data_IF_912013826600
#
_entry.id   IF_912013826600
#
_cell.length_a   1.000
_cell.length_b   1.000
_cell.length_c   1.000
_cell.angle_alpha   90.00
_cell.angle_beta   90.00
_cell.angle_gamma   90.00
#
_symmetry.space_group_name_H-M   'P 1'
#
loop_
_entity.id
_entity.type
_entity.pdbx_description
1 polymer ?
2 polymer ?
3 non-polymer ?
4 non-polymer ?
5 non-polymer ?
6 water ?
#
# COMPACT_ATOMS: atom_id res chain seq x y z
N UNK A 1 1.58 11.54 8.98
CA UNK A 1 1.72 10.55 10.03
C UNK A 1 1.84 11.29 11.35
N UNK A 2 0.94 10.96 12.29
CA UNK A 2 0.94 11.51 13.66
C UNK A 2 1.41 10.40 14.61
N UNK A 3 2.35 10.73 15.48
CA UNK A 3 2.89 9.81 16.48
C UNK A 3 3.86 8.76 15.99
N UNK A 4 4.31 8.88 14.75
CA UNK A 4 5.26 7.96 14.18
C UNK A 4 6.69 8.40 14.42
N UNK A 5 7.63 7.85 13.63
CA UNK A 5 9.06 8.16 13.64
C UNK A 5 9.58 8.33 12.20
N UNK A 6 10.80 8.88 12.02
CA UNK A 6 11.36 9.04 10.67
C UNK A 6 11.73 7.64 10.15
N UNK A 7 11.22 7.24 8.96
CA UNK A 7 11.57 5.95 8.36
C UNK A 7 13.03 6.08 7.86
N UNK A 8 14.00 5.40 8.51
CA UNK A 8 15.40 5.56 8.08
C UNK A 8 15.59 5.42 6.58
N UNK A 9 16.37 6.35 5.97
CA UNK A 9 16.62 6.37 4.52
C UNK A 9 16.93 4.99 3.96
N UNK A 10 16.09 4.55 3.04
CA UNK A 10 16.19 3.25 2.38
C UNK A 10 15.38 2.15 3.02
N UNK A 11 14.74 2.39 4.22
CA UNK A 11 13.96 1.36 4.93
C UNK A 11 12.45 1.25 4.51
N UNK A 12 11.96 2.22 3.73
CA UNK A 12 10.59 2.19 3.15
C UNK A 12 10.82 2.33 1.63
N UNK A 13 11.54 1.36 0.98
CA UNK A 13 11.95 1.56 -0.43
C UNK A 13 10.85 1.54 -1.47
N UNK A 14 9.65 1.03 -1.12
CA UNK A 14 8.47 0.94 -1.99
C UNK A 14 7.62 2.21 -1.98
N UNK A 15 7.79 3.08 -0.98
CA UNK A 15 7.05 4.34 -0.83
C UNK A 15 7.23 5.23 -2.06
N UNK A 16 6.09 5.74 -2.57
CA UNK A 16 6.02 6.66 -3.70
C UNK A 16 5.48 8.01 -3.20
N UNK A 17 5.99 9.09 -3.77
CA UNK A 17 5.54 10.45 -3.50
C UNK A 17 4.89 10.86 -4.78
N UNK A 18 3.63 11.18 -4.73
CA UNK A 18 2.90 11.65 -5.91
C UNK A 18 2.80 13.18 -5.91
N UNK A 19 3.30 13.80 -6.97
CA UNK A 19 3.34 15.25 -7.23
C UNK A 19 2.47 15.62 -8.40
N UNK A 20 1.85 16.81 -8.33
CA UNK A 20 1.04 17.41 -9.39
C UNK A 20 1.47 18.86 -9.42
N UNK A 21 2.16 19.24 -10.50
CA UNK A 21 2.75 20.56 -10.70
C UNK A 21 3.87 20.88 -9.68
N UNK A 22 4.63 19.84 -9.32
CA UNK A 22 5.74 19.89 -8.38
C UNK A 22 5.35 19.94 -6.92
N UNK A 23 4.04 20.00 -6.66
CA UNK A 23 3.43 20.08 -5.34
C UNK A 23 3.02 18.71 -4.85
N UNK A 24 3.23 18.47 -3.55
CA UNK A 24 2.85 17.26 -2.85
C UNK A 24 1.36 16.96 -3.04
N UNK A 25 1.02 15.72 -3.38
CA UNK A 25 -0.36 15.29 -3.62
C UNK A 25 -0.80 14.13 -2.76
N UNK A 26 -0.05 13.01 -2.80
CA UNK A 26 -0.37 11.74 -2.14
C UNK A 26 0.86 10.87 -2.05
N UNK A 27 0.68 9.72 -1.45
CA UNK A 27 1.66 8.66 -1.42
C UNK A 27 1.21 7.61 -2.41
N UNK A 28 1.99 6.54 -2.49
CA UNK A 28 1.72 5.40 -3.33
C UNK A 28 2.67 4.29 -2.94
N UNK A 29 2.46 3.08 -3.52
CA UNK A 29 3.31 1.92 -3.28
C UNK A 29 3.73 1.36 -4.61
N UNK A 30 5.04 1.19 -4.80
CA UNK A 30 5.59 0.54 -5.99
C UNK A 30 5.38 -0.99 -5.80
N UNK A 31 4.75 -1.70 -6.77
CA UNK A 31 4.56 -3.16 -6.62
C UNK A 31 5.45 -3.96 -7.62
N UNK A 32 6.01 -3.26 -8.62
CA UNK A 32 6.96 -3.73 -9.64
C UNK A 32 7.60 -2.51 -10.27
N UNK A 33 8.40 -2.65 -11.32
CA UNK A 33 9.08 -1.51 -11.96
C UNK A 33 8.16 -0.51 -12.68
N UNK A 34 6.96 -0.93 -13.13
CA UNK A 34 6.16 0.04 -13.87
C UNK A 34 4.83 0.40 -13.18
N UNK A 35 4.45 -0.32 -12.10
CA UNK A 35 3.18 -0.10 -11.42
C UNK A 35 3.28 0.40 -10.01
N UNK A 36 2.36 1.31 -9.67
CA UNK A 36 2.20 1.99 -8.38
C UNK A 36 0.74 1.85 -7.97
N UNK A 37 0.48 1.50 -6.69
CA UNK A 37 -0.88 1.41 -6.10
C UNK A 37 -1.06 2.64 -5.22
N UNK A 38 -2.16 3.38 -5.43
CA UNK A 38 -2.50 4.56 -4.63
C UNK A 38 -4.03 4.53 -4.30
N UNK A 39 -4.64 5.68 -3.93
CA UNK A 39 -6.06 5.80 -3.64
C UNK A 39 -6.71 6.58 -4.74
N UNK A 40 -7.92 6.20 -5.16
CA UNK A 40 -8.65 6.93 -6.21
C UNK A 40 -8.99 8.39 -5.85
N UNK A 41 -9.33 8.66 -4.59
CA UNK A 41 -9.69 10.02 -4.15
C UNK A 41 -8.55 11.06 -4.34
N UNK A 42 -7.33 10.60 -4.63
CA UNK A 42 -6.16 11.46 -4.82
C UNK A 42 -6.28 12.28 -6.07
N UNK A 43 -7.05 11.77 -7.05
CA UNK A 43 -7.20 12.32 -8.39
C UNK A 43 -8.54 13.04 -8.62
N UNK A 44 -9.37 13.16 -7.55
CA UNK A 44 -10.70 13.80 -7.56
C UNK A 44 -10.71 15.27 -8.04
N UNK A 45 -9.61 16.00 -7.79
CA UNK A 45 -9.43 17.42 -8.12
C UNK A 45 -8.39 17.66 -9.25
N UNK A 46 -7.92 16.60 -9.95
CA UNK A 46 -6.93 16.74 -11.03
C UNK A 46 -7.59 17.27 -12.31
N UNK A 47 -7.00 18.34 -12.87
CA UNK A 47 -7.36 18.95 -14.15
C UNK A 47 -6.18 18.77 -15.11
N UNK A 48 -4.95 18.84 -14.55
CA UNK A 48 -3.67 18.74 -15.25
C UNK A 48 -3.07 17.33 -15.14
N UNK A 49 -3.68 16.35 -15.85
CA UNK A 49 -3.26 14.93 -15.90
C UNK A 49 -1.84 14.69 -16.43
N UNK A 50 -1.34 15.61 -17.28
CA UNK A 50 0.01 15.53 -17.84
C UNK A 50 1.12 15.98 -16.88
N UNK A 51 0.76 16.64 -15.77
CA UNK A 51 1.69 17.14 -14.77
C UNK A 51 1.85 16.25 -13.50
N UNK A 52 1.44 14.96 -13.58
CA UNK A 52 1.50 13.94 -12.52
C UNK A 52 2.85 13.28 -12.53
N UNK A 53 3.57 13.37 -11.41
CA UNK A 53 4.92 12.78 -11.27
C UNK A 53 4.95 11.85 -10.06
N UNK A 54 5.60 10.69 -10.22
CA UNK A 54 5.79 9.75 -9.14
C UNK A 54 7.29 9.76 -8.83
N UNK A 55 7.61 9.93 -7.53
CA UNK A 55 8.99 9.96 -7.08
C UNK A 55 9.24 8.76 -6.16
N UNK A 56 10.19 7.89 -6.60
CA UNK A 56 10.70 6.70 -5.92
C UNK A 56 12.09 7.05 -5.39
N UNK A 57 12.52 6.39 -4.31
CA UNK A 57 13.81 6.65 -3.68
C UNK A 57 13.87 7.94 -2.89
N UNK A 58 12.73 8.58 -2.69
CA UNK A 58 12.61 9.82 -1.93
C UNK A 58 12.65 9.54 -0.41
N UNK A 59 13.22 10.49 0.32
CA UNK A 59 13.31 10.50 1.77
C UNK A 59 13.11 11.94 2.30
N UNK A 60 14.09 12.83 2.03
CA UNK A 60 14.11 14.22 2.49
C UNK A 60 13.73 15.18 1.35
N UNK A 61 12.58 15.87 1.54
CA UNK A 61 12.01 16.78 0.56
C UNK A 61 12.81 18.06 0.33
N UNK A 62 13.67 18.44 1.31
CA UNK A 62 14.46 19.65 1.19
C UNK A 62 15.76 19.44 0.38
N UNK A 63 16.26 18.18 0.30
CA UNK A 63 17.51 17.84 -0.38
C UNK A 63 17.44 16.73 -1.44
N UNK A 64 18.09 16.94 -2.61
CA UNK A 64 18.25 15.92 -3.66
C UNK A 64 19.58 15.19 -3.40
N UNK A 65 19.54 13.86 -3.13
CA UNK A 65 20.75 13.09 -2.87
C UNK A 65 21.18 12.17 -4.04
N UNK A 66 20.40 12.16 -5.13
CA UNK A 66 20.69 11.36 -6.32
C UNK A 66 20.04 9.98 -6.34
N UNK A 67 19.45 9.56 -5.20
CA UNK A 67 18.75 8.29 -5.06
C UNK A 67 17.27 8.38 -5.50
N UNK A 68 16.77 9.60 -5.82
CA UNK A 68 15.39 9.79 -6.29
C UNK A 68 15.27 9.54 -7.77
N UNK A 69 14.17 8.88 -8.16
CA UNK A 69 13.82 8.58 -9.54
C UNK A 69 12.38 9.09 -9.80
N UNK A 70 12.25 10.07 -10.70
CA UNK A 70 10.98 10.68 -11.11
C UNK A 70 10.54 10.05 -12.42
N UNK A 71 9.23 9.80 -12.54
CA UNK A 71 8.60 9.23 -13.73
C UNK A 71 7.24 9.87 -13.92
N UNK A 72 6.90 10.19 -15.18
CA UNK A 72 5.59 10.75 -15.53
C UNK A 72 4.56 9.63 -15.37
N UNK A 73 3.37 9.97 -14.87
CA UNK A 73 2.32 8.97 -14.69
C UNK A 73 1.65 8.91 -16.04
N UNK A 74 1.83 7.77 -16.73
CA UNK A 74 1.31 7.48 -18.07
C UNK A 74 -0.19 7.17 -18.07
N UNK A 75 -0.68 6.46 -17.02
CA UNK A 75 -2.07 6.02 -16.84
C UNK A 75 -2.45 5.97 -15.37
N UNK A 76 -3.71 6.31 -15.05
CA UNK A 76 -4.34 6.27 -13.73
C UNK A 76 -5.60 5.46 -13.98
N UNK A 77 -5.65 4.22 -13.44
CA UNK A 77 -6.77 3.27 -13.57
C UNK A 77 -7.53 3.23 -12.25
N UNK A 78 -8.81 3.59 -12.30
CA UNK A 78 -9.71 3.68 -11.15
C UNK A 78 -10.91 2.72 -11.34
N UNK A 79 -11.35 1.94 -10.31
CA UNK A 79 -12.50 1.03 -10.52
C UNK A 79 -13.80 1.76 -10.84
N UNK A 80 -14.63 1.16 -11.69
CA UNK A 80 -15.92 1.71 -12.10
C UNK A 80 -16.82 1.99 -10.90
N UNK A 81 -16.60 1.25 -9.79
CA UNK A 81 -17.39 1.35 -8.56
C UNK A 81 -16.96 2.55 -7.72
N UNK A 82 -15.81 3.17 -8.05
CA UNK A 82 -15.40 4.34 -7.30
C UNK A 82 -16.19 5.57 -7.71
N UNK A 83 -16.92 6.17 -6.76
CA UNK A 83 -17.67 7.41 -7.00
C UNK A 83 -16.83 8.60 -6.46
N UNK A 84 -16.40 9.61 -7.27
CA UNK A 84 -15.66 10.75 -6.68
C UNK A 84 -16.49 11.45 -5.60
N UNK A 85 -15.82 11.93 -4.56
CA UNK A 85 -16.46 12.62 -3.45
C UNK A 85 -16.94 11.69 -2.36
N UNK A 86 -16.75 10.36 -2.55
CA UNK A 86 -17.12 9.30 -1.60
C UNK A 86 -15.87 8.51 -1.16
N UNK A 87 -16.06 7.48 -0.33
CA UNK A 87 -14.96 6.70 0.28
C UNK A 87 -14.77 5.27 -0.22
N UNK A 88 -15.83 4.63 -0.73
CA UNK A 88 -15.78 3.23 -1.18
C UNK A 88 -14.93 2.98 -2.44
N UNK A 89 -14.31 1.79 -2.50
CA UNK A 89 -13.41 1.34 -3.58
C UNK A 89 -12.29 2.34 -3.85
N UNK A 90 -11.65 2.83 -2.78
CA UNK A 90 -10.64 3.86 -2.86
C UNK A 90 -9.24 3.31 -3.19
N UNK A 91 -9.09 2.89 -4.46
CA UNK A 91 -7.86 2.33 -5.03
C UNK A 91 -7.65 2.92 -6.44
N UNK A 92 -6.38 3.04 -6.83
CA UNK A 92 -5.92 3.47 -8.15
C UNK A 92 -4.63 2.74 -8.46
N UNK A 93 -4.53 2.27 -9.68
CA UNK A 93 -3.36 1.60 -10.21
C UNK A 93 -2.74 2.52 -11.29
N UNK A 94 -1.50 2.94 -11.06
CA UNK A 94 -0.79 3.87 -11.96
C UNK A 94 0.30 3.15 -12.76
N UNK A 95 0.36 3.46 -14.06
CA UNK A 95 1.37 2.97 -15.00
C UNK A 95 2.33 4.14 -15.21
N UNK A 96 3.62 3.89 -14.95
CA UNK A 96 4.68 4.87 -15.09
C UNK A 96 5.11 4.89 -16.54
N UNK A 97 5.49 6.08 -17.07
CA UNK A 97 5.83 6.20 -18.50
C UNK A 97 6.97 5.25 -18.93
N UNK A 98 8.01 5.13 -18.09
CA UNK A 98 9.12 4.20 -18.29
C UNK A 98 9.43 3.55 -16.95
N UNK A 99 9.91 2.29 -16.91
CA UNK A 99 10.13 1.65 -15.60
C UNK A 99 11.10 2.39 -14.70
N UNK A 100 11.04 2.09 -13.40
CA UNK A 100 12.01 2.60 -12.46
C UNK A 100 13.14 1.56 -12.50
N UNK A 101 14.31 1.96 -12.02
CA UNK A 101 15.47 1.09 -11.93
C UNK A 101 15.57 0.70 -10.46
N UNK A 102 15.56 -0.61 -10.18
CA UNK A 102 15.67 -1.14 -8.83
C UNK A 102 17.09 -0.95 -8.30
N UNK A 103 17.16 -0.30 -7.13
CA UNK A 103 18.39 0.05 -6.41
C UNK A 103 18.12 -0.27 -4.95
N UNK A 104 19.09 -0.06 -4.05
CA UNK A 104 18.92 -0.28 -2.62
C UNK A 104 17.81 0.58 -2.04
N UNK A 105 17.50 1.72 -2.72
CA UNK A 105 16.52 2.73 -2.29
C UNK A 105 15.20 2.68 -3.06
N UNK A 106 15.14 1.89 -4.16
CA UNK A 106 13.95 1.69 -5.00
C UNK A 106 13.68 0.17 -5.12
N UNK A 107 12.71 -0.35 -4.32
CA UNK A 107 12.36 -1.76 -4.25
C UNK A 107 10.82 -1.89 -4.18
N UNK A 108 10.18 -2.82 -4.95
CA UNK A 108 8.72 -2.95 -4.84
C UNK A 108 8.28 -3.61 -3.56
N UNK A 109 7.03 -3.39 -3.17
CA UNK A 109 6.40 -4.08 -2.04
C UNK A 109 5.69 -5.27 -2.71
N UNK A 110 5.60 -6.41 -2.03
CA UNK A 110 4.95 -7.58 -2.62
C UNK A 110 3.45 -7.41 -2.66
N UNK A 111 2.84 -7.59 -3.84
CA UNK A 111 1.37 -7.59 -3.92
C UNK A 111 1.00 -9.06 -3.67
N UNK A 112 0.30 -9.35 -2.55
CA UNK A 112 0.00 -10.74 -2.22
C UNK A 112 -1.16 -11.34 -3.01
N UNK A 113 -1.33 -12.68 -2.90
CA UNK A 113 -2.44 -13.41 -3.50
C UNK A 113 -3.67 -13.19 -2.61
N UNK A 114 -4.89 -13.20 -3.18
CA UNK A 114 -6.12 -13.00 -2.39
C UNK A 114 -6.14 -13.97 -1.21
N UNK A 115 -5.95 -15.27 -1.50
CA UNK A 115 -5.92 -16.39 -0.55
C UNK A 115 -5.03 -16.10 0.69
N UNK A 116 -3.72 -15.91 0.47
CA UNK A 116 -2.72 -15.61 1.50
C UNK A 116 -3.02 -14.30 2.24
N UNK A 117 -3.53 -13.28 1.53
CA UNK A 117 -3.85 -11.98 2.14
C UNK A 117 -5.02 -12.07 3.12
N UNK A 118 -6.09 -12.74 2.71
CA UNK A 118 -7.30 -12.97 3.48
C UNK A 118 -7.13 -13.97 4.64
N UNK A 119 -6.57 -15.15 4.36
CA UNK A 119 -6.47 -16.22 5.36
C UNK A 119 -5.22 -16.15 6.26
N UNK A 120 -4.21 -15.32 5.93
CA UNK A 120 -2.97 -15.21 6.71
C UNK A 120 -2.63 -13.78 7.14
N UNK A 121 -2.41 -12.87 6.16
CA UNK A 121 -2.02 -11.47 6.37
C UNK A 121 -3.02 -10.63 7.14
N UNK A 122 -4.32 -10.95 7.02
CA UNK A 122 -5.42 -10.26 7.72
C UNK A 122 -5.35 -10.39 9.25
N UNK A 123 -4.58 -11.38 9.74
CA UNK A 123 -4.42 -11.74 11.16
C UNK A 123 -3.08 -11.29 11.77
N UNK A 124 -2.21 -10.65 10.96
CA UNK A 124 -0.97 -10.06 11.49
C UNK A 124 -1.44 -8.73 12.12
N UNK A 125 -1.38 -8.62 13.48
CA UNK A 125 -1.85 -7.44 14.26
C UNK A 125 -1.31 -6.10 13.78
N UNK A 126 0.02 -5.97 13.74
CA UNK A 126 0.74 -4.76 13.42
C UNK A 126 1.28 -4.69 12.00
N UNK A 127 1.01 -3.55 11.36
CA UNK A 127 1.44 -3.21 10.02
C UNK A 127 1.86 -1.75 10.00
N UNK A 128 2.84 -1.42 9.12
CA UNK A 128 3.45 -0.10 8.99
C UNK A 128 2.77 0.77 7.96
N UNK A 129 2.49 2.01 8.34
CA UNK A 129 1.85 3.04 7.52
C UNK A 129 2.85 4.22 7.35
N UNK A 130 2.95 4.77 6.12
CA UNK A 130 3.96 5.82 5.86
C UNK A 130 3.54 6.93 4.89
N UNK A 131 4.21 8.09 5.01
CA UNK A 131 4.02 9.27 4.17
C UNK A 131 4.57 10.57 4.72
N UNK A 132 4.72 11.60 3.85
CA UNK A 132 5.18 12.94 4.23
C UNK A 132 3.96 13.87 4.49
N UNK A 133 2.90 13.32 5.06
CA UNK A 133 1.71 14.09 5.41
C UNK A 133 1.86 14.78 6.75
N UNK A 134 0.75 15.33 7.29
CA UNK A 134 0.73 16.10 8.56
C UNK A 134 1.24 15.32 9.75
N UNK A 135 2.02 16.00 10.60
CA UNK A 135 2.63 15.43 11.80
C UNK A 135 1.70 15.57 13.00
N UNK A 136 0.66 16.42 12.85
CA UNK A 136 -0.37 16.79 13.84
C UNK A 136 -1.62 17.18 13.09
N UNK A 137 -2.77 17.23 13.81
CA UNK A 137 -4.03 17.75 13.27
C UNK A 137 -3.80 19.25 13.10
N UNK A 138 -4.20 19.82 11.94
CA UNK A 138 -4.07 21.25 11.60
C UNK A 138 -2.61 21.75 11.69
N UNK A 139 -1.65 20.82 11.53
CA UNK A 139 -0.21 21.10 11.58
C UNK A 139 0.51 20.93 10.26
N UNK A 140 1.83 21.15 10.29
CA UNK A 140 2.67 21.02 9.10
C UNK A 140 2.93 19.55 8.71
N UNK A 141 3.11 19.34 7.40
CA UNK A 141 3.45 18.06 6.79
C UNK A 141 4.94 17.80 7.02
N UNK A 142 5.38 16.52 6.92
CA UNK A 142 6.76 16.10 7.14
C UNK A 142 7.67 16.43 5.97
N UNK A 143 8.94 16.76 6.28
CA UNK A 143 9.99 16.99 5.28
C UNK A 143 10.69 15.67 4.96
N UNK A 144 10.87 14.82 5.99
CA UNK A 144 11.46 13.49 5.96
C UNK A 144 10.35 12.43 6.09
N UNK A 145 10.40 11.37 5.26
CA UNK A 145 9.40 10.30 5.30
C UNK A 145 9.28 9.67 6.68
N UNK A 146 8.05 9.66 7.20
CA UNK A 146 7.67 9.10 8.50
C UNK A 146 7.02 7.73 8.34
N UNK A 147 7.05 6.93 9.39
CA UNK A 147 6.47 5.58 9.44
C UNK A 147 5.81 5.39 10.81
N UNK A 148 4.71 4.64 10.87
CA UNK A 148 4.00 4.32 12.10
C UNK A 148 3.48 2.90 12.07
N UNK A 149 3.61 2.18 13.18
CA UNK A 149 3.10 0.83 13.32
C UNK A 149 1.70 0.95 13.88
N UNK A 150 0.72 0.29 13.24
CA UNK A 150 -0.69 0.38 13.66
C UNK A 150 -1.36 -0.97 13.82
N UNK A 151 -2.18 -1.17 14.85
CA UNK A 151 -2.87 -2.45 14.99
C UNK A 151 -4.13 -2.51 14.12
N UNK A 152 -4.35 -3.65 13.44
CA UNK A 152 -5.54 -3.84 12.63
C UNK A 152 -6.65 -4.32 13.54
N UNK A 153 -7.84 -3.86 13.25
CA UNK A 153 -9.02 -4.07 14.03
C UNK A 153 -10.09 -4.70 13.16
N UNK A 154 -10.89 -5.59 13.76
CA UNK A 154 -12.03 -6.17 13.05
C UNK A 154 -13.12 -5.11 12.97
N UNK A 155 -13.84 -5.04 11.85
CA UNK A 155 -14.85 -4.00 11.59
C UNK A 155 -15.92 -3.88 12.71
N UNK A 156 -16.46 -5.02 13.24
CA UNK A 156 -17.43 -4.99 14.34
C UNK A 156 -16.82 -4.30 15.57
N UNK A 157 -15.53 -4.60 15.89
CA UNK A 157 -14.77 -3.97 16.99
C UNK A 157 -14.55 -2.50 16.66
N UNK A 158 -14.29 -2.18 15.38
CA UNK A 158 -14.08 -0.81 14.93
C UNK A 158 -15.34 0.02 15.08
N UNK A 159 -16.53 -0.57 14.82
CA UNK A 159 -17.81 0.11 14.96
C UNK A 159 -18.13 0.34 16.46
N UNK A 160 -17.91 -0.72 17.28
CA UNK A 160 -18.13 -0.71 18.73
C UNK A 160 -17.18 0.24 19.49
N UNK A 161 -15.87 0.29 19.10
CA UNK A 161 -14.81 1.10 19.73
C UNK A 161 -14.78 2.58 19.33
N UNK A 162 -15.62 3.00 18.34
CA UNK A 162 -15.63 4.38 17.84
C UNK A 162 -16.82 5.23 18.29
N UNK A 163 -16.55 6.55 18.54
CA UNK A 163 -17.49 7.62 18.93
C UNK A 163 -18.47 7.80 17.77
N UNK A 164 -19.76 7.49 18.00
CA UNK A 164 -20.80 7.53 16.96
C UNK A 164 -21.13 8.95 16.50
N UNK A 165 -20.26 9.46 15.60
CA UNK A 165 -20.35 10.77 14.95
C UNK A 165 -21.23 10.61 13.70
N UNK A 166 -22.26 11.47 13.61
CA UNK A 166 -23.22 11.47 12.50
C UNK A 166 -22.62 11.89 11.17
N UNK A 167 -23.35 11.60 10.07
CA UNK A 167 -22.95 11.90 8.69
C UNK A 167 -21.67 11.12 8.24
N UNK A 168 -21.11 10.26 9.13
CA UNK A 168 -19.90 9.46 8.87
C UNK A 168 -20.17 8.32 7.88
N UNK A 169 -19.24 8.04 6.93
CA UNK A 169 -19.44 6.91 5.99
C UNK A 169 -19.37 5.56 6.72
N UNK A 170 -19.97 4.52 6.11
CA UNK A 170 -20.00 3.16 6.66
C UNK A 170 -18.70 2.45 6.33
N UNK A 171 -18.19 1.61 7.24
CA UNK A 171 -16.98 0.82 6.96
C UNK A 171 -17.48 -0.38 6.16
N UNK A 172 -17.00 -0.53 4.90
CA UNK A 172 -17.45 -1.59 4.01
C UNK A 172 -16.51 -2.78 3.97
N UNK A 173 -16.86 -3.76 3.11
CA UNK A 173 -16.07 -4.96 2.96
C UNK A 173 -14.81 -4.72 2.11
N UNK A 174 -14.70 -3.52 1.53
CA UNK A 174 -13.62 -3.01 0.68
C UNK A 174 -12.74 -2.02 1.45
N UNK A 175 -12.85 -2.04 2.79
CA UNK A 175 -12.10 -1.22 3.74
C UNK A 175 -11.91 -1.93 5.08
N UNK A 176 -10.98 -1.43 5.93
CA UNK A 176 -10.68 -1.94 7.27
C UNK A 176 -10.12 -0.84 8.18
N UNK A 177 -10.21 -1.06 9.51
CA UNK A 177 -9.69 -0.13 10.51
C UNK A 177 -8.34 -0.55 11.04
N UNK A 178 -7.53 0.46 11.34
CA UNK A 178 -6.23 0.30 11.91
C UNK A 178 -5.84 1.63 12.62
N UNK A 179 -5.08 1.52 13.68
CA UNK A 179 -4.64 2.67 14.43
C UNK A 179 -5.07 2.67 15.87
N UNK A 180 -5.20 3.86 16.44
CA UNK A 180 -5.55 4.09 17.83
C UNK A 180 -6.66 5.12 17.97
N UNK A 181 -7.46 4.96 19.03
CA UNK A 181 -8.59 5.84 19.38
C UNK A 181 -8.19 6.96 20.39
N UNK A 182 -6.97 6.95 20.93
CA UNK A 182 -6.54 7.94 21.92
C UNK A 182 -6.14 9.32 21.33
N UNK A 183 -6.07 9.42 20.00
CA UNK A 183 -5.69 10.65 19.33
C UNK A 183 -4.20 10.92 19.25
N UNK A 184 -3.38 9.89 19.59
CA UNK A 184 -1.92 9.94 19.62
C UNK A 184 -1.24 9.46 18.34
N UNK A 185 -1.83 8.46 17.64
CA UNK A 185 -1.21 7.84 16.47
C UNK A 185 -2.19 7.55 15.32
N UNK A 186 -1.84 8.05 14.12
CA UNK A 186 -2.64 7.90 12.90
C UNK A 186 -1.84 8.30 11.64
N UNK A 187 -2.47 8.13 10.48
CA UNK A 187 -2.02 8.61 9.19
C UNK A 187 -3.05 9.68 8.88
N UNK A 188 -2.71 10.70 8.09
CA UNK A 188 -3.67 11.77 7.79
C UNK A 188 -3.74 12.08 6.28
N UNK A 189 -4.61 13.02 5.85
CA UNK A 189 -4.87 13.36 4.44
C UNK A 189 -3.62 13.44 3.51
N UNK A 190 -2.46 13.87 4.02
CA UNK A 190 -1.24 13.98 3.23
C UNK A 190 -0.57 12.65 2.91
N UNK A 191 -0.90 11.61 3.72
CA UNK A 191 -0.42 10.24 3.64
C UNK A 191 -1.28 9.41 2.71
N UNK A 192 -2.46 9.95 2.30
CA UNK A 192 -3.44 9.32 1.39
C UNK A 192 -2.74 8.64 0.25
N UNK A 193 -3.22 7.43 -0.06
CA UNK A 193 -2.68 6.64 -1.15
C UNK A 193 -1.45 5.84 -0.79
N UNK A 194 -0.85 6.15 0.35
CA UNK A 194 0.36 5.49 0.85
C UNK A 194 0.13 4.08 1.34
N UNK A 195 1.21 3.30 1.53
CA UNK A 195 1.05 1.90 1.97
C UNK A 195 0.73 1.63 3.45
N UNK A 196 0.06 0.52 3.68
CA UNK A 196 -0.17 -0.14 4.95
C UNK A 196 0.46 -1.48 4.60
N UNK A 197 1.72 -1.68 5.06
CA UNK A 197 2.57 -2.84 4.75
C UNK A 197 2.62 -3.82 5.91
N UNK A 198 2.52 -5.14 5.62
CA UNK A 198 2.46 -6.20 6.61
C UNK A 198 3.64 -7.19 6.50
N UNK A 199 4.31 -7.45 7.62
CA UNK A 199 5.44 -8.38 7.65
C UNK A 199 4.96 -9.80 7.97
N UNK A 200 5.42 -10.76 7.17
CA UNK A 200 5.14 -12.18 7.35
C UNK A 200 6.29 -12.96 6.81
N UNK A 201 6.95 -13.67 7.71
CA UNK A 201 8.09 -14.56 7.52
C UNK A 201 9.21 -13.95 6.67
N UNK A 202 9.62 -12.76 7.09
CA UNK A 202 10.75 -12.03 6.51
C UNK A 202 10.52 -11.30 5.21
N UNK A 203 9.25 -11.09 4.84
CA UNK A 203 8.86 -10.38 3.60
C UNK A 203 7.65 -9.55 3.91
N UNK A 204 7.61 -8.31 3.36
CA UNK A 204 6.54 -7.34 3.50
C UNK A 204 5.60 -7.37 2.29
N UNK A 205 4.29 -7.22 2.56
CA UNK A 205 3.24 -7.22 1.55
C UNK A 205 2.27 -6.04 1.70
N UNK A 206 1.61 -5.66 0.58
CA UNK A 206 0.60 -4.61 0.57
C UNK A 206 -0.78 -5.19 0.93
N UNK A 207 -1.33 -4.72 2.08
CA UNK A 207 -2.62 -5.15 2.62
C UNK A 207 -3.66 -4.05 2.66
N UNK A 208 -3.21 -2.79 2.72
CA UNK A 208 -4.08 -1.62 2.78
C UNK A 208 -3.50 -0.39 2.15
N UNK A 209 -4.32 0.66 1.95
CA UNK A 209 -3.95 1.96 1.37
C UNK A 209 -4.55 3.06 2.27
N UNK A 210 -3.73 4.10 2.65
CA UNK A 210 -4.17 5.26 3.45
C UNK A 210 -5.37 5.87 2.70
N UNK A 211 -6.57 5.75 3.27
CA UNK A 211 -7.80 6.14 2.56
C UNK A 211 -8.58 7.27 3.22
N UNK A 212 -9.19 7.06 4.40
CA UNK A 212 -9.99 8.09 5.05
C UNK A 212 -10.15 7.91 6.54
N UNK A 213 -10.71 8.93 7.16
CA UNK A 213 -10.95 8.98 8.58
C UNK A 213 -11.56 10.30 8.97
N UNK A 214 -11.67 10.52 10.28
CA UNK A 214 -12.19 11.72 10.89
C UNK A 214 -11.07 12.67 11.25
N UNK A 215 -11.10 13.86 10.65
CA UNK A 215 -10.13 14.93 10.82
C UNK A 215 -8.71 14.50 10.58
N UNK A 216 -7.96 14.29 11.68
CA UNK A 216 -6.58 13.82 11.71
C UNK A 216 -6.24 13.50 13.14
N UNK A 217 -5.97 12.20 13.44
CA UNK A 217 -5.70 11.67 14.78
C UNK A 217 -6.75 12.20 15.81
N UNK A 218 -8.05 12.13 15.45
CA UNK A 218 -9.19 12.53 16.27
C UNK A 218 -9.43 11.46 17.33
N UNK A 219 -9.81 11.89 18.54
CA UNK A 219 -10.07 10.96 19.64
C UNK A 219 -11.33 10.16 19.33
N UNK A 220 -11.29 8.88 19.67
CA UNK A 220 -12.37 7.93 19.44
C UNK A 220 -12.59 7.57 17.99
N UNK A 221 -11.60 7.84 17.12
CA UNK A 221 -11.68 7.53 15.69
C UNK A 221 -10.43 6.87 15.18
N UNK A 222 -10.60 5.71 14.51
CA UNK A 222 -9.51 4.94 13.89
C UNK A 222 -9.27 5.40 12.45
N UNK A 223 -8.18 4.97 11.85
CA UNK A 223 -7.87 5.25 10.46
C UNK A 223 -8.53 4.20 9.60
N UNK A 224 -8.97 4.55 8.37
CA UNK A 224 -9.62 3.60 7.46
C UNK A 224 -8.76 3.43 6.20
N UNK A 225 -8.50 2.17 5.87
CA UNK A 225 -7.61 1.71 4.83
C UNK A 225 -8.36 0.85 3.82
N UNK A 226 -8.00 0.94 2.53
CA UNK A 226 -8.63 0.14 1.49
C UNK A 226 -8.21 -1.31 1.72
N UNK A 227 -9.14 -2.26 1.64
CA UNK A 227 -8.83 -3.68 1.79
C UNK A 227 -8.32 -4.13 0.45
N UNK A 228 -6.98 -4.03 0.25
CA UNK A 228 -6.29 -4.38 -0.99
C UNK A 228 -6.64 -5.82 -1.49
N UNK A 229 -6.86 -6.80 -0.56
CA UNK A 229 -7.17 -8.22 -0.90
C UNK A 229 -8.34 -8.42 -1.87
N UNK A 230 -9.25 -7.44 -1.93
CA UNK A 230 -10.44 -7.45 -2.78
C UNK A 230 -10.12 -7.10 -4.23
N UNK A 231 -8.92 -6.49 -4.45
CA UNK A 231 -8.51 -5.95 -5.75
C UNK A 231 -7.41 -6.71 -6.47
N UNK A 232 -6.90 -7.82 -5.90
CA UNK A 232 -5.78 -8.59 -6.46
C UNK A 232 -6.04 -9.01 -7.92
N UNK A 233 -7.16 -9.71 -8.19
CA UNK A 233 -7.53 -10.17 -9.53
C UNK A 233 -7.65 -8.96 -10.49
N UNK A 234 -8.35 -7.90 -10.03
CA UNK A 234 -8.57 -6.62 -10.72
C UNK A 234 -7.23 -5.98 -11.14
N UNK A 235 -6.27 -5.85 -10.22
CA UNK A 235 -4.95 -5.27 -10.44
C UNK A 235 -4.13 -6.09 -11.40
N UNK A 236 -4.16 -7.43 -11.22
CA UNK A 236 -3.42 -8.39 -12.04
C UNK A 236 -3.83 -8.40 -13.51
N UNK A 237 -5.16 -8.38 -13.80
CA UNK A 237 -5.71 -8.39 -15.16
C UNK A 237 -5.29 -7.15 -15.92
N UNK A 238 -5.26 -6.02 -15.21
CA UNK A 238 -4.91 -4.71 -15.72
C UNK A 238 -3.43 -4.58 -15.95
N UNK A 239 -2.63 -5.17 -15.06
CA UNK A 239 -1.17 -5.18 -15.20
C UNK A 239 -0.74 -5.95 -16.43
N UNK A 240 -1.57 -6.91 -16.90
CA UNK A 240 -1.40 -7.73 -18.10
C UNK A 240 -2.01 -7.05 -19.37
N UNK A 241 -2.74 -5.91 -19.20
CA UNK A 241 -3.41 -5.14 -20.26
C UNK A 241 -2.54 -4.14 -21.01
N UNK A 242 -2.84 -3.95 -22.32
CA UNK A 242 -2.15 -2.98 -23.16
C UNK A 242 -2.57 -1.56 -22.81
N UNK A 243 -1.62 -0.58 -22.77
CA UNK A 243 -2.00 0.82 -22.47
C UNK A 243 -3.01 1.40 -23.45
N UNK A 244 -3.92 2.23 -22.91
CA UNK A 244 -4.97 2.89 -23.68
C UNK A 244 -4.66 4.36 -23.79
N UNK A 245 -5.01 5.03 -24.91
CA UNK A 245 -4.74 6.47 -25.02
C UNK A 245 -5.58 7.19 -23.98
N UNK A 246 -4.94 8.11 -23.26
CA UNK A 246 -5.55 8.86 -22.16
C UNK A 246 -4.92 8.52 -20.82
N UNK A 247 -4.91 9.50 -19.89
CA UNK A 247 -4.37 9.30 -18.56
C UNK A 247 -5.41 8.60 -17.70
N UNK A 248 -6.58 9.21 -17.52
CA UNK A 248 -7.59 8.55 -16.71
C UNK A 248 -8.35 7.48 -17.48
N UNK A 249 -8.32 6.24 -16.94
CA UNK A 249 -9.07 5.08 -17.41
C UNK A 249 -9.91 4.56 -16.25
N UNK A 250 -11.20 4.26 -16.53
CA UNK A 250 -12.13 3.63 -15.59
C UNK A 250 -12.27 2.18 -16.04
N UNK A 251 -11.94 1.24 -15.15
CA UNK A 251 -11.99 -0.20 -15.45
C UNK A 251 -13.12 -0.90 -14.68
N UNK A 252 -13.88 -1.84 -15.29
CA UNK A 252 -14.99 -2.50 -14.56
C UNK A 252 -14.54 -3.14 -13.25
N UNK A 253 -15.39 -3.06 -12.22
CA UNK A 253 -15.16 -3.74 -10.95
C UNK A 253 -16.41 -4.56 -10.57
N UNK A 254 -16.29 -5.90 -10.38
CA UNK A 254 -15.06 -6.72 -10.37
C UNK A 254 -14.45 -6.92 -11.74
N UNK B 1 -6.15 -27.24 4.58
CA UNK B 1 -4.76 -27.40 5.03
C UNK B 1 -3.99 -26.05 4.96
N UNK B 2 -4.26 -25.24 3.92
CA UNK B 2 -3.66 -23.92 3.70
C UNK B 2 -4.23 -22.87 4.66
N UNK B 3 -5.52 -22.99 4.99
CA UNK B 3 -6.28 -22.11 5.91
C UNK B 3 -5.70 -22.09 7.34
N UNK B 4 -4.97 -23.17 7.73
CA UNK B 4 -4.34 -23.35 9.04
C UNK B 4 -2.82 -23.16 8.96
N UNK B 5 -2.31 -22.11 9.63
CA UNK B 5 -0.89 -21.73 9.73
C UNK B 5 -0.18 -21.64 8.34
N UNK B 6 -0.92 -21.04 7.38
CA UNK B 6 -0.56 -20.84 5.96
C UNK B 6 -0.16 -22.15 5.27
N UNK B 7 -0.55 -23.27 5.90
CA UNK B 7 -0.27 -24.63 5.43
C UNK B 7 1.21 -24.97 5.48
N UNK B 8 1.93 -24.31 6.39
CA UNK B 8 3.37 -24.50 6.56
C UNK B 8 4.20 -23.62 5.66
N UNK B 9 3.60 -23.11 4.57
CA UNK B 9 4.26 -22.26 3.57
C UNK B 9 4.81 -20.96 4.13
N UNK B 10 5.92 -20.47 3.55
CA UNK B 10 6.55 -19.18 3.90
C UNK B 10 5.77 -18.07 3.18
N UNK B 11 5.32 -18.35 1.95
CA UNK B 11 4.55 -17.41 1.13
C UNK B 11 3.17 -17.94 0.74
N UNK B 12 3.00 -18.39 -0.51
CA UNK B 12 1.71 -18.81 -1.06
C UNK B 12 1.41 -20.29 -0.87
N UNK B 13 0.11 -20.63 -0.85
CA UNK B 13 -0.41 -21.95 -0.54
C UNK B 13 -1.60 -22.34 -1.44
N UNK B 14 -1.50 -23.54 -2.07
CA UNK B 14 -2.54 -24.13 -2.93
C UNK B 14 -2.99 -25.48 -2.37
N UNK B 15 -4.30 -25.65 -2.23
CA UNK B 15 -4.90 -26.91 -1.77
C UNK B 15 -5.23 -27.78 -2.98
N UNK B 16 -4.91 -29.08 -2.89
CA UNK B 16 -5.20 -30.03 -3.98
C UNK B 16 -6.16 -31.14 -3.56
N UNK B 17 -6.65 -31.90 -4.56
CA UNK B 17 -7.60 -33.00 -4.41
C UNK B 17 -7.01 -34.01 -3.41
N UNK B 18 -7.53 -33.96 -2.19
CA UNK B 18 -7.09 -34.80 -1.08
C UNK B 18 -6.31 -34.03 -0.03
N UNK B 19 -5.36 -34.73 0.63
CA UNK B 19 -4.48 -34.21 1.69
C UNK B 19 -3.18 -33.60 1.09
N UNK B 20 -3.26 -33.14 -0.19
CA UNK B 20 -2.15 -32.53 -0.92
C UNK B 20 -2.13 -30.99 -0.76
N UNK B 21 -0.93 -30.43 -0.64
CA UNK B 21 -0.67 -29.01 -0.44
C UNK B 21 0.57 -28.63 -1.26
N UNK B 22 0.49 -27.50 -2.00
CA UNK B 22 1.58 -26.96 -2.78
C UNK B 22 1.90 -25.52 -2.36
N UNK B 23 3.12 -25.30 -1.87
CA UNK B 23 3.61 -23.99 -1.51
C UNK B 23 4.16 -23.37 -2.78
N UNK B 24 4.00 -22.07 -2.90
CA UNK B 24 4.51 -21.34 -4.04
C UNK B 24 5.08 -20.05 -3.51
N UNK B 25 5.76 -19.31 -4.40
CA UNK B 25 6.40 -18.04 -4.08
C UNK B 25 6.00 -16.97 -5.08
N UNK B 26 6.18 -15.69 -4.67
CA UNK B 26 5.99 -14.53 -5.54
C UNK B 26 7.15 -14.56 -6.57
N UNK B 27 6.95 -13.92 -7.72
CA UNK B 27 7.93 -13.82 -8.79
C UNK B 27 9.21 -13.19 -8.24
N UNK B 28 10.37 -13.76 -8.56
CA UNK B 28 11.68 -13.30 -8.08
C UNK B 28 12.19 -14.11 -6.89
N UNK B 29 11.55 -15.27 -6.68
CA UNK B 29 11.80 -16.24 -5.61
C UNK B 29 11.61 -17.63 -6.18
N UNK B 30 12.41 -18.58 -5.69
CA UNK B 30 12.27 -19.98 -6.04
C UNK B 30 11.97 -20.75 -4.76
N UNK B 31 11.23 -21.86 -4.88
CA UNK B 31 10.88 -22.70 -3.73
C UNK B 31 12.04 -23.66 -3.43
N UNK B 32 12.32 -23.87 -2.14
CA UNK B 32 13.40 -24.77 -1.70
C UNK B 32 12.88 -26.20 -1.59
N UNK B 33 13.81 -27.20 -1.57
CA UNK B 33 13.47 -28.63 -1.47
C UNK B 33 12.58 -28.98 -0.26
N UNK B 34 12.59 -28.15 0.83
CA UNK B 34 11.70 -28.37 2.01
C UNK B 34 10.21 -28.21 1.61
N UNK B 35 10.03 -27.61 0.42
CA UNK B 35 8.75 -27.33 -0.21
C UNK B 35 7.97 -26.24 0.45
N UNK B 36 8.57 -25.48 1.39
CA UNK B 36 7.87 -24.41 2.13
C UNK B 36 8.59 -23.06 2.00
N UNK B 37 9.94 -23.10 2.03
CA UNK B 37 10.82 -21.93 1.97
C UNK B 37 10.96 -21.38 0.58
N UNK B 38 11.01 -20.03 0.50
CA UNK B 38 11.20 -19.24 -0.72
C UNK B 38 12.53 -18.52 -0.62
N UNK B 39 13.40 -18.69 -1.63
CA UNK B 39 14.68 -18.01 -1.69
C UNK B 39 14.70 -17.01 -2.85
N UNK B 40 15.27 -15.78 -2.67
CA UNK B 40 15.31 -14.82 -3.78
C UNK B 40 16.13 -15.30 -4.95
N UNK B 41 15.66 -15.02 -6.17
CA UNK B 41 16.39 -15.39 -7.39
C UNK B 41 16.96 -14.14 -8.05
N UNK B 42 16.63 -12.98 -7.50
CA UNK B 42 16.99 -11.68 -8.08
C UNK B 42 17.73 -10.83 -7.07
N UNK B 43 18.35 -9.72 -7.55
CA UNK B 43 19.10 -8.77 -6.71
C UNK B 43 18.14 -7.97 -5.81
N UNK B 44 16.99 -7.48 -6.37
CA UNK B 44 16.00 -6.75 -5.57
C UNK B 44 14.62 -7.41 -5.60
N UNK B 45 14.41 -8.48 -4.79
CA UNK B 45 13.08 -9.11 -4.74
C UNK B 45 12.12 -8.23 -3.93
N UNK B 46 10.81 -8.28 -4.20
CA UNK B 46 9.84 -7.46 -3.45
C UNK B 46 9.80 -7.80 -1.97
N UNK B 47 9.43 -6.85 -1.12
CA UNK B 47 9.27 -7.09 0.32
C UNK B 47 10.52 -7.28 1.15
N UNK B 48 11.70 -7.13 0.55
CA UNK B 48 12.99 -7.22 1.25
C UNK B 48 13.62 -5.84 1.23
N UNK B 49 14.26 -5.43 2.33
CA UNK B 49 14.91 -4.13 2.46
C UNK B 49 16.44 -4.32 2.28
N UNK B 50 17.03 -3.89 1.13
CA UNK B 50 18.46 -4.14 0.90
C UNK B 50 19.41 -3.64 1.98
N UNK B 51 19.21 -2.44 2.58
CA UNK B 51 20.13 -1.98 3.64
C UNK B 51 20.05 -2.87 4.88
N UNK B 52 18.86 -3.43 5.17
CA UNK B 52 18.66 -4.30 6.31
C UNK B 52 19.09 -5.75 6.00
N UNK B 53 18.93 -6.20 4.73
CA UNK B 53 19.32 -7.56 4.29
C UNK B 53 20.84 -7.68 4.20
N UNK B 54 21.52 -6.60 3.74
CA UNK B 54 22.98 -6.47 3.59
C UNK B 54 23.59 -5.97 4.91
N UNK B 55 23.03 -6.42 6.04
CA UNK B 55 23.46 -6.05 7.38
C UNK B 55 23.44 -7.30 8.29
X LIG C 1 -7.55 10.94 5.10
X LIG C 1 -8.35 13.51 2.46
X LIG C 1 -8.71 12.73 3.74
X LIG C 1 -6.61 9.01 6.17
X LIG C 1 -9.42 14.99 -0.08
X LIG C 1 -10.63 14.33 0.22
X LIG C 1 -11.41 13.74 -0.76
X LIG C 1 -11.00 13.79 -2.08
X LIG C 1 -7.82 10.66 7.50
X LIG C 1 -8.07 11.37 6.31
X LIG C 1 -13.47 13.30 0.63
X LIG C 1 -8.81 14.76 2.32
X LIG C 1 -8.57 15.51 1.06
X LIG C 1 -8.91 16.94 1.47
X LIG C 1 -10.01 16.76 2.49
X LIG C 1 -9.55 15.58 3.30
X LIG C 1 -7.14 9.38 9.91
X LIG C 1 -7.83 10.52 9.90
X LIG C 1 -8.20 11.18 8.76
X LIG C 1 -6.77 8.82 8.71
X LIG C 1 -7.08 9.44 7.45
X LIG C 1 -6.84 9.74 5.05
X LIG C 1 -7.77 11.64 3.92
X LIG C 1 -7.63 12.99 1.63
X LIG C 1 -6.08 7.67 8.78
X LIG C 1 -9.85 14.47 -2.41
X LIG C 1 -9.06 15.07 -1.42
X LIG C 1 -7.62 15.92 -2.04
X LIG C 1 -7.97 16.47 -3.32
X LIG C 1 -7.12 16.81 -1.02
X LIG C 1 -6.38 14.63 -2.31
X LIG C 1 -5.89 13.97 -1.03
X LIG C 1 -5.24 15.18 -3.15
X LIG C 1 -12.70 13.20 -0.50
X LIG C 1 -13.32 14.18 1.47
X LIG C 1 -10.13 12.20 3.60
X LIG C 1 -11.06 12.40 4.62
X LIG C 1 -12.34 11.89 4.50
X LIG C 1 -12.71 11.18 3.37
X LIG C 1 -11.80 10.99 2.36
X LIG C 1 -10.52 11.50 2.46
X LIG C 1 -14.56 12.27 0.74
X LIG C 1 -8.68 13.41 4.60
X LIG C 1 -6.05 8.08 6.07
X LIG C 1 -10.93 14.28 1.27
X LIG C 1 -11.56 13.31 -2.88
X LIG C 1 -8.69 12.26 6.41
X LIG C 1 -7.50 15.39 0.86
X LIG C 1 -9.22 17.57 0.64
X LIG C 1 -8.04 17.45 1.89
X LIG C 1 -10.97 16.57 2.00
X LIG C 1 -10.17 17.65 3.10
X LIG C 1 -10.38 15.05 3.74
X LIG C 1 -8.90 15.87 4.13
X LIG C 1 -8.07 10.89 10.90
X LIG C 1 -8.84 12.06 8.81
X LIG C 1 -6.44 9.38 4.10
X LIG C 1 -7.23 11.36 3.11
X LIG C 1 -5.76 7.16 7.97
X LIG C 1 -5.80 7.27 9.68
X LIG C 1 -9.58 14.55 -3.47
X LIG C 1 -6.80 13.82 -2.90
X LIG C 1 -5.02 13.36 -1.19
X LIG C 1 -6.67 13.34 -0.60
X LIG C 1 -5.61 14.71 -0.27
X LIG C 1 -5.58 15.47 -4.14
X LIG C 1 -4.46 14.43 -3.27
X LIG C 1 -4.79 16.06 -2.70
X LIG C 1 -13.09 12.68 -1.27
X LIG C 1 -10.79 12.94 5.52
X LIG C 1 -13.06 12.03 5.32
X LIG C 1 -13.72 10.80 3.28
X LIG C 1 -12.09 10.44 1.47
X LIG C 1 -9.83 11.31 1.65
X LIG C 1 -15.19 12.29 -0.14
X LIG C 1 -14.20 11.25 0.83
X LIG C 1 -15.20 12.47 1.60
X LIG D 1 15.34 14.18 -1.58
X LIG E 1 9.31 9.22 -17.61
X LIG E 1 10.74 9.18 -17.26
X LIG E 1 9.14 9.07 -19.02
X LIG E 1 8.53 8.19 -16.94
X LIG E 1 8.82 10.53 -17.24
X LIG F 1 -4.56 20.51 -11.06
X LIG F 1 -4.64 19.25 -11.78
X LIG F 1 -3.27 21.11 -11.31
X LIG F 1 -4.71 20.27 -9.61
X LIG F 1 -5.59 21.43 -11.52
X LIG G 1 3.66 -8.50 -9.77
X LIG G 1 5.04 -8.94 -9.55
X LIG G 1 3.36 -8.57 -11.20
X LIG G 1 2.73 -9.35 -9.02
X LIG G 1 3.51 -7.11 -9.31
#
# INVERSE_FOLDING_TARGET
IVGGKVCPKGECPWQVLLLVNGAQLCGGTLINTIWVVSAAHCFDKIKNWRNLIAVLGEHDLSEHDGDEQSRRVAQVIIPSTYVPGTTNHDIALLRLHQPVVLTDHVVPLCLPERTFSERTLAFVRFSLVSGWGQLLDRGATALELMVLNVPRLMTQDCLQQSRKVGDSPNITEYMFCAGYSDGSKDSCKGDSGGPHATHYRGTWYLTGIVSWGQGCATVGHFGVYTRVSQYIEWLQKLMRSEPRPGVLLRAPFP
ICVNENGGCEQYCSDHTGTKRSCRCHEGYSLLADGVSCTPTVEYPCGKIPILEKR
4T0 C13 C18 C17 C15 C21 C22 C23 C24 C11 C12 C34 N1 C2 C3 C4 C5 N6 C7 C8 C9 C10 C14 N16 O19 N20 C25 C26 S27 O28 O29 C30 C31 C32 N33 O35 C36 C37 C38 C39 C40 C41 C42 H56 H54 H59 H60 H52 H43 H44 H45 H47 H46 H49 H48 H50 H51 H53 H55 H57 H58 H61 H62 H64 H65 H63 H67 H68 H66 H69 H70 H71 H72 H73 H74 H77 H76 H75
CA CA
SO4 S O1 O2 O3 O4
SO4 S O1 O2 O3 O4
SO4 S O1 O2 O3 O4
#
